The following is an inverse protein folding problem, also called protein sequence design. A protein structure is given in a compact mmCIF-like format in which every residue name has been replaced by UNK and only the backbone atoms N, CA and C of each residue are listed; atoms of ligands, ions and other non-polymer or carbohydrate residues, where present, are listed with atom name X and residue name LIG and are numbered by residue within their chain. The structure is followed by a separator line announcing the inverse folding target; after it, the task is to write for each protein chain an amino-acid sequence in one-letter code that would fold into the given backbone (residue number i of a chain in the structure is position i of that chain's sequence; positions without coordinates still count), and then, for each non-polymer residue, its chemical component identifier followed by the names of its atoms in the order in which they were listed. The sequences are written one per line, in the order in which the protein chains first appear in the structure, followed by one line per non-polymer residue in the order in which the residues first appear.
data_IF_913364326133
#
_entry.id   IF_913364326133
#
_cell.length_a   1.000
_cell.length_b   1.000
_cell.length_c   1.000
_cell.angle_alpha   90.00
_cell.angle_beta   90.00
_cell.angle_gamma   90.00
#
_symmetry.space_group_name_H-M   'P 1'
#
loop_
_entity.id
_entity.type
_entity.pdbx_description
1 polymer ?
#
# COMPACT_ATOMS: atom_id res chain seq x y z
N UNK A 1 -4.02 10.50 -7.18
CA UNK A 1 -3.69 8.88 -6.85
C UNK A 1 -3.98 8.77 -5.29
N UNK A 2 -5.15 7.85 -5.52
CA UNK A 2 -5.48 7.78 -3.59
C UNK A 2 -4.41 7.13 -2.92
N UNK A 3 -4.10 7.38 -1.79
CA UNK A 3 -3.60 7.03 -0.21
C UNK A 3 -3.96 5.42 -0.38
N UNK A 4 -3.66 4.74 0.28
CA UNK A 4 -3.30 3.21 0.62
C UNK A 4 -3.45 3.13 2.05
N UNK A 5 -3.05 3.91 2.53
CA UNK A 5 -2.87 4.23 4.20
C UNK A 5 -2.49 5.38 4.75
N UNK A 6 -2.65 5.46 6.00
CA UNK A 6 -2.46 6.36 6.98
C UNK A 6 -0.90 6.68 7.32
N UNK A 7 -0.05 6.15 6.92
CA UNK A 7 0.89 6.16 7.03
C UNK A 7 1.42 6.73 5.69
N UNK A 8 1.20 6.45 4.35
CA UNK A 8 1.41 7.09 3.19
C UNK A 8 1.00 8.61 2.97
N UNK A 9 -0.53 9.03 3.80
CA UNK A 9 -0.55 10.26 3.44
C UNK A 9 1.03 11.19 4.42
N UNK A 10 0.66 10.57 5.79
CA UNK A 10 1.75 11.21 6.52
C UNK A 10 2.75 11.95 5.93
N UNK A 11 3.72 10.64 5.04
CA UNK A 11 4.92 10.76 4.23
C UNK A 11 4.77 11.90 3.32
N UNK A 12 3.34 12.00 2.47
CA UNK A 12 3.03 12.76 1.61
C UNK A 12 2.86 14.77 2.41
N UNK A 13 2.75 14.79 3.50
CA UNK A 13 2.16 15.50 4.15
C UNK A 13 3.36 16.32 4.50
N UNK A 14 4.37 15.66 4.45
CA UNK A 14 5.83 16.08 4.91
C UNK A 14 6.78 16.20 3.51
N UNK A 15 6.11 15.79 2.60
CA UNK A 15 6.21 16.42 1.10
C UNK A 15 6.03 17.97 0.80
N UNK A 16 4.81 17.68 1.34
CA UNK A 16 4.00 18.88 1.18
C UNK A 16 4.42 20.10 1.73
N UNK A 17 4.98 20.22 2.95
CA UNK A 17 5.69 20.80 4.05
C UNK A 17 7.33 21.01 3.50
N UNK A 18 7.90 20.72 3.15
CA UNK A 18 9.22 20.40 2.24
C UNK A 18 9.02 20.79 0.66
N UNK A 19 7.85 21.59 0.38
CA UNK A 19 7.57 22.02 -0.98
C UNK A 19 8.22 21.22 -2.09
N UNK A 20 7.78 19.88 -1.93
CA UNK A 20 8.27 18.93 -3.59
C UNK A 20 7.18 18.81 -3.94
N UNK A 21 5.96 18.92 -3.11
CA UNK A 21 4.35 18.50 -3.74
C UNK A 21 3.31 19.74 -3.93
N UNK A 22 2.78 20.13 -4.62
CA UNK A 22 1.99 20.99 -4.63
C UNK A 22 0.83 20.91 -3.43
N UNK A 23 0.33 21.54 -3.15
CA UNK A 23 -1.45 21.81 -2.19
C UNK A 23 -2.60 21.20 -3.12
N UNK A 24 -2.80 21.39 -4.09
CA UNK A 24 -3.39 21.13 -4.77
C UNK A 24 -3.17 19.36 -5.56
N UNK A 25 -1.94 19.16 -5.82
CA UNK A 25 -1.67 17.48 -6.01
C UNK A 25 -1.86 16.53 -4.66
N UNK A 26 -1.91 17.57 -3.47
CA UNK A 26 -2.16 16.47 -2.58
C UNK A 26 -3.64 16.70 -2.04
N UNK A 27 -4.47 17.55 -2.16
CA UNK A 27 -5.77 17.51 -2.63
C UNK A 27 -6.85 17.04 -3.54
N UNK A 28 -5.96 16.89 -4.55
CA UNK A 28 -6.71 15.59 -5.34
C UNK A 28 -6.28 14.19 -4.86
N UNK A 29 -5.81 14.08 -4.25
CA UNK A 29 -5.21 12.74 -3.53
C UNK A 29 -6.34 12.52 -2.73
N UNK A 30 -5.98 13.35 -1.48
CA UNK A 30 -6.99 13.55 -0.47
C UNK A 30 -8.65 13.12 -1.08
N UNK A 31 -8.69 13.75 -1.58
CA UNK A 31 -10.16 13.72 -2.63
C UNK A 31 -10.48 12.50 -3.03
N UNK A 32 -9.59 11.85 -3.58
CA UNK A 32 -9.12 10.87 -4.82
C UNK A 32 -9.16 9.12 -3.35
N UNK A 33 -9.03 9.50 -2.08
CA UNK A 33 -9.05 8.35 -1.23
C UNK A 33 -10.25 8.22 -0.29
N UNK A 34 -11.16 9.41 -0.64
CA UNK A 34 -12.23 9.45 -0.03
C UNK A 34 -12.29 9.54 1.38
N UNK A 35 -13.43 9.43 1.82
CA UNK A 35 -13.98 9.43 3.65
C UNK A 35 -13.82 7.92 4.37
N UNK A 36 -12.97 6.97 3.65
CA UNK A 36 -13.00 5.67 3.68
C UNK A 36 -11.57 5.19 5.06
N UNK A 37 -12.23 4.72 5.92
CA UNK A 37 -10.72 4.40 7.17
C UNK A 37 -10.18 3.77 6.73
N UNK A 38 -8.67 4.18 6.54
CA UNK A 38 -7.88 3.59 5.89
C UNK A 38 -6.95 2.64 7.29
N UNK A 39 -6.34 1.62 6.64
CA UNK A 39 -5.62 0.91 7.74
C UNK A 39 -4.32 1.75 8.14
N UNK A 40 -3.63 1.66 9.36
CA UNK A 40 -2.49 2.68 9.89
C UNK A 40 -1.21 2.16 8.34
N UNK A 41 -1.17 0.87 8.21
CA UNK A 41 -0.26 0.22 7.28
C UNK A 41 -0.83 -0.59 6.42
N UNK A 42 -0.89 -0.66 4.97
CA UNK A 42 -0.87 -1.86 4.05
C UNK A 42 0.11 -2.85 4.49
N UNK A 43 -0.62 -4.26 5.22
CA UNK A 43 0.11 -5.55 5.10
C UNK A 43 0.53 -6.00 4.21
N UNK A 44 1.19 -6.39 3.03
CA UNK A 44 0.79 -7.54 2.17
C UNK A 44 0.47 -8.50 2.74
N UNK A 45 -0.40 -9.34 2.24
CA UNK A 45 -1.65 -10.02 2.88
C UNK A 45 -0.24 -11.49 2.46
N UNK A 46 0.22 -12.21 3.49
CA UNK A 46 1.26 -13.39 3.06
C UNK A 46 0.68 -14.04 1.77
N UNK A 47 1.23 -14.25 0.64
CA UNK A 47 0.84 -15.29 -0.14
C UNK A 47 0.71 -16.72 0.10
N UNK A 48 0.46 -17.43 0.06
CA UNK A 48 0.66 -18.96 0.31
C UNK A 48 1.26 -19.74 -0.55
N UNK A 49 2.36 -19.84 0.25
CA UNK A 49 3.71 -20.80 -0.17
C UNK A 49 3.21 -22.12 -1.12
N UNK A 50 3.09 -21.52 -2.39
CA UNK A 50 2.51 -23.17 -3.14
C UNK A 50 3.49 -24.33 -2.95
N UNK A 51 2.86 -25.35 -1.99
CA UNK A 51 3.39 -26.40 -1.75
C UNK A 51 4.54 -26.77 -2.92
N UNK A 52 5.59 -26.99 -2.50
CA UNK A 52 6.30 -27.57 -3.45
C UNK A 52 6.10 -29.22 -3.47
N UNK A 53 5.39 -29.29 -4.47
CA UNK A 53 4.87 -30.30 -4.61
C UNK A 53 6.12 -31.85 -4.74
N UNK A 54 5.27 -32.37 -3.44
CA UNK A 54 6.65 -33.66 -3.57
C UNK A 54 6.79 -34.24 -4.69
N UNK A 55 7.76 -34.77 -4.86
CA UNK A 55 8.05 -35.55 -6.57
C UNK A 55 8.56 -36.92 -6.08
N UNK A 56 7.15 -37.34 -6.02
CA UNK A 56 6.98 -38.74 -5.23
C UNK A 56 7.63 -39.75 -6.31
N UNK A 57 9.43 -39.91 -5.49
CA UNK A 57 10.17 -40.89 -6.22
C UNK A 57 9.12 -42.29 -6.29
N UNK A 58 8.57 -43.02 -7.46
CA UNK A 58 8.15 -43.99 -7.48
C UNK A 58 9.42 -44.95 -7.96
N UNK A 59 9.73 -45.58 -7.06
CA UNK A 59 10.44 -47.23 -7.04
C UNK A 59 9.39 -48.23 -6.85
N UNK A 60 9.30 -49.13 -7.51
CA UNK A 60 10.17 -50.64 -7.71
C UNK A 60 11.25 -50.31 -9.37
#
# INVERSE_FOLDING_TARGET
MPFKSQAQRRKFAELLVEGKISNETFEEWNRATGGAKLPERVRAKARPKSGRKATSRRKP
#
